data_IF_290058794547
#
_entry.id   IF_290058794547
#
_cell.length_a   1.000
_cell.length_b   1.000
_cell.length_c   1.000
_cell.angle_alpha   90.00
_cell.angle_beta   90.00
_cell.angle_gamma   90.00
#
_symmetry.space_group_name_H-M   'P 1'
#
loop_
_entity.id
_entity.type
_entity.pdbx_description
1 polymer ?
#
# COMPACT_ATOMS: atom_id res chain seq x y z
N UNK A 1 24.39 -25.02 36.17
CA UNK A 1 24.64 -26.16 35.25
C UNK A 1 26.02 -25.29 34.51
N UNK A 2 27.29 -26.27 34.73
CA UNK A 2 28.85 -25.89 33.61
C UNK A 2 29.15 -25.10 33.03
N UNK A 3 28.78 -23.69 32.72
CA UNK A 3 28.83 -22.90 31.86
C UNK A 3 28.17 -22.78 30.33
N UNK A 4 27.51 -23.80 30.50
CA UNK A 4 26.45 -23.66 29.44
C UNK A 4 25.01 -23.66 29.00
N UNK A 5 24.74 -22.92 28.39
CA UNK A 5 23.50 -21.98 28.16
C UNK A 5 22.92 -22.84 26.56
N UNK A 6 21.50 -23.29 27.51
CA UNK A 6 20.55 -23.97 26.40
C UNK A 6 19.35 -23.05 25.68
N UNK A 7 19.20 -22.83 24.74
CA UNK A 7 18.10 -22.16 23.91
C UNK A 7 17.49 -23.19 23.36
N UNK A 8 16.57 -23.94 23.87
CA UNK A 8 15.62 -25.18 23.51
C UNK A 8 14.42 -24.29 22.36
N UNK A 9 14.07 -23.33 22.66
CA UNK A 9 13.13 -22.90 21.73
C UNK A 9 14.10 -22.72 20.26
N UNK A 10 15.42 -22.08 19.86
CA UNK A 10 16.01 -22.33 18.96
C UNK A 10 17.00 -23.07 18.45
N UNK A 11 17.20 -24.56 19.45
CA UNK A 11 17.87 -25.28 19.05
C UNK A 11 19.37 -25.09 19.25
N UNK A 12 19.74 -24.45 20.19
CA UNK A 12 21.30 -23.75 20.02
C UNK A 12 21.69 -23.63 21.81
N UNK A 13 22.94 -23.93 21.67
CA UNK A 13 23.83 -24.39 23.08
C UNK A 13 24.85 -23.21 22.55
N UNK A 14 25.09 -22.32 23.77
CA UNK A 14 26.20 -21.65 24.11
C UNK A 14 26.86 -22.27 25.44
N UNK A 15 28.23 -22.10 24.85
CA UNK A 15 29.01 -22.48 26.09
C UNK A 15 30.25 -21.52 26.27
N UNK A 16 29.91 -20.69 27.43
CA UNK A 16 30.40 -19.61 28.05
C UNK A 16 31.98 -19.45 28.43
N UNK A 17 32.17 -21.14 28.80
CA UNK A 17 33.59 -21.14 29.30
C UNK A 17 34.75 -20.77 28.39
N UNK A 18 36.10 -20.24 28.84
CA UNK A 18 37.03 -19.98 28.05
C UNK A 18 37.61 -21.07 27.13
N UNK A 19 37.74 -20.71 25.72
CA UNK A 19 38.90 -21.05 25.02
C UNK A 19 40.19 -20.94 25.37
N UNK A 20 40.75 -22.00 25.34
CA UNK A 20 42.21 -21.79 25.73
C UNK A 20 43.16 -21.57 24.40
N UNK A 21 44.02 -20.81 24.31
CA UNK A 21 45.07 -20.72 23.51
C UNK A 21 45.91 -22.36 22.60
N UNK A 22 45.54 -22.69 22.15
CA UNK A 22 46.18 -24.01 21.57
C UNK A 22 45.72 -25.47 22.02
N UNK A 23 44.32 -25.16 22.21
CA UNK A 23 43.11 -26.62 22.37
C UNK A 23 43.76 -27.61 20.92
N UNK A 24 44.00 -28.49 21.09
CA UNK A 24 43.98 -29.86 20.51
C UNK A 24 42.38 -30.00 19.76
N UNK A 25 41.83 -30.34 18.50
CA UNK A 25 41.21 -30.81 17.91
C UNK A 25 40.20 -32.01 18.95
N UNK A 26 40.87 -32.32 19.62
CA UNK A 26 39.92 -33.50 20.50
C UNK A 26 39.40 -32.88 21.54
N UNK A 27 39.99 -31.59 22.16
CA UNK A 27 39.53 -30.98 23.50
C UNK A 27 38.28 -30.37 22.66
N UNK A 28 37.97 -29.67 21.38
CA UNK A 28 37.34 -29.24 20.90
C UNK A 28 36.00 -29.91 20.46
N UNK A 29 36.17 -31.26 20.12
CA UNK A 29 35.14 -31.93 19.42
C UNK A 29 34.58 -32.69 21.62
N UNK A 30 35.37 -32.60 22.14
CA UNK A 30 34.73 -33.21 24.10
C UNK A 30 34.33 -31.83 23.84
N UNK A 31 33.79 -30.73 23.71
CA UNK A 31 33.68 -29.54 24.28
C UNK A 31 31.93 -29.84 23.55
N UNK A 32 31.99 -29.50 22.01
CA UNK A 32 30.99 -29.51 21.41
C UNK A 32 30.42 -31.23 21.63
N UNK A 33 30.39 -32.29 22.15
CA UNK A 33 29.94 -33.46 22.34
C UNK A 33 29.28 -33.31 23.81
N UNK A 34 30.23 -32.48 24.62
CA UNK A 34 29.41 -32.13 25.65
C UNK A 34 27.78 -30.80 25.79
N UNK A 35 28.21 -29.46 24.71
CA UNK A 35 27.20 -29.10 24.94
C UNK A 35 25.95 -29.99 23.99
N UNK A 36 26.17 -30.36 22.94
CA UNK A 36 25.06 -31.31 22.38
C UNK A 36 24.29 -32.58 23.05
N UNK A 37 24.95 -32.65 24.18
CA UNK A 37 24.65 -33.84 24.62
C UNK A 37 23.73 -33.13 26.07
N UNK A 38 24.17 -31.96 26.88
CA UNK A 38 23.30 -30.94 27.67
C UNK A 38 22.04 -30.73 26.63
N UNK A 39 21.93 -30.21 25.12
CA UNK A 39 20.55 -30.13 23.95
C UNK A 39 20.03 -31.03 24.35
N UNK A 40 20.09 -32.30 24.01
CA UNK A 40 19.83 -33.30 23.52
C UNK A 40 18.63 -33.85 24.83
N UNK A 41 19.37 -33.99 26.40
CA UNK A 41 19.01 -34.14 27.79
C UNK A 41 17.71 -32.81 27.82
N UNK A 42 17.91 -31.40 27.69
CA UNK A 42 17.28 -30.71 27.57
C UNK A 42 15.87 -31.10 26.87
N UNK A 43 15.60 -31.16 25.73
CA UNK A 43 15.21 -31.50 24.22
C UNK A 43 14.05 -33.19 25.50
N UNK A 44 14.83 -34.37 25.45
CA UNK A 44 14.02 -35.18 25.91
C UNK A 44 13.16 -35.20 27.36
N UNK A 45 13.63 -34.29 28.31
CA UNK A 45 12.80 -33.37 29.08
C UNK A 45 11.67 -32.86 29.16
N UNK A 46 11.28 -32.18 27.78
CA UNK A 46 9.91 -31.79 27.63
C UNK A 46 8.92 -32.71 27.33
N UNK A 47 7.89 -32.01 27.67
CA UNK A 47 6.09 -33.07 27.73
C UNK A 47 6.21 -33.56 26.65
N UNK A 48 6.08 -34.81 26.34
CA UNK A 48 5.31 -35.54 25.36
C UNK A 48 4.85 -35.72 24.95
N UNK A 49 3.82 -34.91 23.52
CA UNK A 49 2.37 -35.15 23.14
C UNK A 49 2.35 -36.21 22.00
N UNK A 50 1.56 -37.27 22.19
CA UNK A 50 1.58 -38.37 21.60
C UNK A 50 0.48 -38.06 21.01
N UNK A 51 0.25 -37.91 19.69
CA UNK A 51 -0.67 -37.93 18.38
C UNK A 51 -0.94 -39.20 17.57
N UNK A 52 -2.27 -39.81 17.43
CA UNK A 52 -1.99 -40.75 16.45
C UNK A 52 -0.90 -41.34 15.57
N UNK A 53 -0.66 -40.58 14.83
CA UNK A 53 0.44 -40.55 14.08
C UNK A 53 1.69 -40.31 14.10
N UNK A 54 1.84 -39.13 15.20
CA UNK A 54 3.21 -38.89 15.58
C UNK A 54 3.68 -38.21 16.86
N UNK A 55 4.56 -38.79 17.82
CA UNK A 55 5.47 -37.80 18.98
C UNK A 55 5.63 -36.85 18.82
N UNK A 56 5.41 -35.83 19.10
CA UNK A 56 5.62 -34.57 19.34
C UNK A 56 6.54 -33.91 20.78
N UNK A 57 7.22 -33.17 20.55
CA UNK A 57 6.81 -31.94 21.99
C UNK A 57 7.31 -30.71 21.51
N UNK A 58 6.29 -30.00 22.30
CA UNK A 58 6.10 -28.43 22.05
C UNK A 58 7.67 -28.01 23.01
N UNK A 59 8.68 -27.66 21.67
CA UNK A 59 9.46 -26.46 22.20
C UNK A 59 8.85 -25.07 22.75
N UNK A 60 9.71 -24.46 24.19
CA UNK A 60 9.31 -23.41 24.72
C UNK A 60 9.57 -22.41 23.33
N UNK A 61 9.27 -21.05 23.81
CA UNK A 61 9.21 -19.48 23.18
C UNK A 61 10.89 -19.79 23.20
N UNK A 62 12.04 -19.07 21.76
CA UNK A 62 13.08 -18.95 21.91
C UNK A 62 13.57 -16.97 22.83
N UNK A 63 14.34 -17.42 23.40
CA UNK A 63 14.92 -16.22 24.48
C UNK A 63 15.88 -15.77 23.70
N UNK A 64 16.53 -16.05 22.90
CA UNK A 64 17.95 -15.51 22.10
C UNK A 64 16.49 -14.27 21.09
N UNK A 65 16.49 -13.45 21.37
CA UNK A 65 16.08 -12.14 20.56
C UNK A 65 16.51 -11.60 19.08
N UNK A 66 16.11 -12.25 18.21
CA UNK A 66 17.01 -11.58 17.06
C UNK A 66 15.86 -11.11 16.02
N UNK A 67 16.72 -9.61 15.33
CA UNK A 67 16.35 -8.50 15.04
C UNK A 67 15.29 -8.99 13.77
N UNK A 68 14.51 -8.56 13.49
CA UNK A 68 13.39 -8.66 12.61
C UNK A 68 13.62 -8.36 11.05
N UNK A 69 13.32 -9.06 10.05
CA UNK A 69 13.88 -8.62 8.85
C UNK A 69 13.01 -7.62 8.40
N UNK A 70 11.75 -7.43 8.78
CA UNK A 70 11.15 -5.81 8.24
C UNK A 70 10.25 -5.53 9.65
N UNK A 71 10.50 -3.76 9.78
CA UNK A 71 9.68 -3.17 10.70
C UNK A 71 8.49 -3.44 11.15
N UNK A 72 7.64 -3.34 11.93
CA UNK A 72 6.33 -3.75 12.72
C UNK A 72 5.23 -3.03 11.67
N UNK A 73 4.63 -3.51 11.10
CA UNK A 73 3.81 -2.99 10.28
C UNK A 73 3.04 -1.34 10.54
N UNK A 74 3.43 -0.93 10.38
CA UNK A 74 2.79 0.51 11.30
C UNK A 74 0.89 0.72 10.81
N UNK A 75 0.31 0.99 11.86
CA UNK A 75 -1.24 1.51 12.18
C UNK A 75 -1.32 2.52 10.91
N UNK A 76 -2.82 1.81 10.20
CA UNK A 76 -3.20 2.36 9.15
C UNK A 76 -3.71 3.69 9.23
N UNK A 77 -3.21 4.60 8.47
CA UNK A 77 -3.91 5.95 8.87
C UNK A 77 -4.90 6.19 8.37
N UNK A 78 -5.94 6.87 9.29
CA UNK A 78 -7.07 7.22 9.02
C UNK A 78 -7.74 7.67 7.35
N UNK A 79 -8.34 7.28 6.78
CA UNK A 79 -8.91 7.75 5.80
C UNK A 79 -9.86 9.17 6.25
N UNK A 80 -9.56 10.27 4.88
CA UNK A 80 -10.58 11.22 5.07
C UNK A 80 -12.09 10.60 5.72
N UNK A 81 -12.84 9.68 4.87
CA UNK A 81 -14.32 9.42 5.63
C UNK A 81 -13.99 8.83 6.69
N UNK A 82 -13.22 8.25 7.16
CA UNK A 82 -13.40 7.36 8.39
C UNK A 82 -12.61 8.64 9.53
N UNK A 83 -11.82 9.73 9.33
CA UNK A 83 -12.01 10.79 9.92
C UNK A 83 -13.54 11.65 10.43
N UNK A 84 -13.87 12.10 9.08
CA UNK A 84 -15.69 12.09 9.13
C UNK A 84 -16.77 11.36 9.98
N UNK A 85 -16.49 10.15 9.81
CA UNK A 85 -17.38 9.08 11.00
C UNK A 85 -17.03 9.18 12.13
N UNK A 86 -15.71 9.24 12.03
CA UNK A 86 -15.36 9.31 13.71
C UNK A 86 -15.72 9.98 14.43
N UNK A 87 -15.95 11.77 13.78
CA UNK A 87 -15.78 13.03 14.10
C UNK A 87 -17.78 12.95 14.22
N UNK A 88 -18.03 12.00 13.22
CA UNK A 88 -19.81 12.65 13.17
C UNK A 88 -20.22 11.15 14.26
N UNK A 89 -19.62 10.60 14.98
CA UNK A 89 -19.81 9.00 15.56
C UNK A 89 -20.89 7.85 14.54
N UNK A 90 -20.30 8.19 13.19
CA UNK A 90 -20.93 6.83 12.52
C UNK A 90 -20.61 6.08 12.58
N UNK A 91 -21.23 4.65 13.01
CA UNK A 91 -20.68 3.47 13.23
C UNK A 91 -20.93 2.71 12.03
N UNK A 92 -20.18 1.65 11.69
CA UNK A 92 -20.24 1.03 10.53
C UNK A 92 -21.07 -0.47 10.72
N UNK A 93 -22.22 -0.76 10.16
CA UNK A 93 -23.15 -1.70 10.42
C UNK A 93 -23.00 -2.62 9.73
N UNK A 94 -23.08 -3.95 9.99
CA UNK A 94 -23.08 -5.08 9.10
C UNK A 94 -24.13 -4.79 8.17
N UNK A 95 -23.87 -5.18 6.85
CA UNK A 95 -25.27 -4.98 5.88
C UNK A 95 -25.10 -6.60 5.38
N UNK A 96 -26.23 -6.92 4.94
CA UNK A 96 -26.60 -7.94 4.18
C UNK A 96 -26.40 -8.41 3.01
N UNK A 97 -26.18 -9.20 2.23
CA UNK A 97 -25.28 -9.88 0.72
C UNK A 97 -26.85 -9.50 0.07
N UNK A 98 -28.16 -9.93 0.72
CA UNK A 98 -29.44 -9.77 -0.44
C UNK A 98 -29.75 -8.99 0.30
N UNK A 99 -30.52 -8.33 -0.82
CA UNK A 99 -32.10 -7.43 -0.75
C UNK A 99 -33.12 -8.23 -0.76
N UNK A 100 -34.26 -8.04 -0.54
CA UNK A 100 -36.04 -8.25 -0.92
C UNK A 100 -36.10 -7.46 -2.29
N UNK A 101 -36.31 -7.95 -3.59
CA UNK A 101 -36.30 -6.66 -4.77
C UNK A 101 -38.20 -7.17 -5.03
N UNK A 102 -38.73 -5.84 -3.99
CA UNK A 102 -40.20 -6.13 -4.39
C UNK A 102 -41.19 -5.90 -5.61
N UNK A 103 -40.50 -6.04 -6.79
CA UNK A 103 -40.98 -6.10 -7.94
C UNK A 103 -41.21 -7.46 -8.49
N UNK A 104 -39.69 -8.31 -8.02
CA UNK A 104 -40.18 -9.10 -8.44
C UNK A 104 -40.26 -10.75 -7.33
N UNK A 105 -40.25 -10.38 -6.57
CA UNK A 105 -41.00 -11.06 -5.35
C UNK A 105 -39.67 -12.02 -4.76
N UNK A 106 -38.36 -11.38 -4.74
CA UNK A 106 -37.04 -12.57 -4.76
C UNK A 106 -36.05 -11.66 -3.80
N UNK A 107 -35.41 -12.66 -3.52
CA UNK A 107 -34.19 -12.03 -2.82
C UNK A 107 -32.89 -12.12 -3.50
N UNK A 108 -32.45 -10.96 -3.83
CA UNK A 108 -31.10 -10.79 -5.11
C UNK A 108 -29.82 -10.45 -4.34
N UNK A 109 -29.13 -10.42 -5.09
CA UNK A 109 -27.88 -9.96 -4.16
C UNK A 109 -28.15 -8.10 -4.13
N UNK A 110 -27.07 -7.60 -3.51
CA UNK A 110 -26.92 -6.08 -3.58
C UNK A 110 -26.42 -5.32 -4.62
N UNK A 111 -25.58 -6.86 -5.30
CA UNK A 111 -24.50 -6.16 -6.11
C UNK A 111 -24.14 -7.88 -6.66
N UNK A 112 -23.37 -7.60 -7.54
CA UNK A 112 -22.70 -8.95 -8.97
C UNK A 112 -23.68 -9.15 -9.76
N UNK A 113 -23.97 -10.40 -10.44
CA UNK A 113 -24.84 -10.77 -11.41
C UNK A 113 -26.19 -10.92 -11.01
N UNK A 114 -27.12 -10.16 -11.54
CA UNK A 114 -28.89 -10.25 -11.36
C UNK A 114 -29.07 -9.13 -9.63
N UNK A 115 -27.98 -8.31 -9.70
CA UNK A 115 -28.21 -7.43 -8.52
C UNK A 115 -29.49 -6.20 -8.08
N UNK A 116 -30.16 -6.50 -7.20
CA UNK A 116 -31.19 -5.78 -7.10
C UNK A 116 -30.95 -3.87 -7.86
N UNK A 117 -29.57 -3.39 -8.24
CA UNK A 117 -29.07 -2.58 -8.56
C UNK A 117 -28.69 -2.46 -10.22
N UNK A 118 -29.20 -3.78 -10.82
CA UNK A 118 -28.45 -3.22 -11.89
C UNK A 118 -29.37 -2.71 -13.07
N UNK A 119 -28.65 -2.01 -13.58
CA UNK A 119 -28.74 -1.03 -14.38
C UNK A 119 -29.45 -0.94 -16.00
N UNK A 120 -28.96 -2.37 -16.65
CA UNK A 120 -29.63 -3.16 -17.38
C UNK A 120 -30.45 -4.05 -17.88
N UNK A 121 -31.28 -4.06 -16.14
CA UNK A 121 -32.47 -4.52 -16.14
C UNK A 121 -33.75 -3.81 -16.53
N UNK A 122 -33.33 -2.62 -16.07
CA UNK A 122 -34.31 -1.31 -16.72
C UNK A 122 -34.70 -1.43 -18.35
N UNK A 123 -35.74 -2.34 -19.00
CA UNK A 123 -36.11 -1.99 -20.50
C UNK A 123 -36.49 -0.85 -21.00
N UNK A 124 -37.28 0.10 -19.90
CA UNK A 124 -38.26 1.57 -19.86
C UNK A 124 -37.26 2.37 -19.20
N UNK A 125 -37.02 3.08 -19.41
CA UNK A 125 -36.73 4.37 -18.76
C UNK A 125 -37.49 6.06 -19.26
N UNK A 126 -38.34 6.55 -18.41
CA UNK A 126 -39.11 7.97 -18.45
C UNK A 126 -38.19 8.68 -18.91
N UNK A 127 -38.47 9.41 -20.56
CA UNK A 127 -37.59 10.30 -21.06
C UNK A 127 -37.29 11.88 -20.20
N UNK A 128 -36.43 12.29 -20.33
CA UNK A 128 -36.42 13.71 -19.47
C UNK A 128 -36.20 14.11 -20.73
N UNK A 129 -37.53 15.85 -20.58
CA UNK A 129 -37.52 16.79 -21.29
C UNK A 129 -36.44 18.10 -21.75
N UNK A 130 -35.27 17.41 -20.60
CA UNK A 130 -33.79 17.83 -20.51
C UNK A 130 -32.80 17.94 -21.55
N UNK A 131 -33.11 16.46 -21.97
CA UNK A 131 -32.32 15.78 -22.91
C UNK A 131 -32.22 16.35 -24.25
N UNK A 132 -30.87 16.64 -24.61
CA UNK A 132 -30.78 16.94 -25.94
C UNK A 132 -30.93 16.10 -26.98
N UNK A 133 -31.67 17.02 -28.64
CA UNK A 133 -31.93 15.83 -29.14
C UNK A 133 -30.60 14.68 -29.99
N UNK A 134 -31.05 13.33 -29.64
CA UNK A 134 -29.83 12.31 -30.35
C UNK A 134 -29.53 11.56 -29.30
N UNK A 135 -29.30 12.08 -27.44
CA UNK A 135 -28.94 11.46 -26.56
C UNK A 135 -30.11 10.22 -26.12
N UNK A 136 -29.61 9.17 -25.50
CA UNK A 136 -30.30 8.42 -24.80
C UNK A 136 -30.31 8.65 -23.59
N UNK A 137 -31.86 8.30 -22.96
CA UNK A 137 -31.92 7.95 -21.62
C UNK A 137 -30.59 7.29 -20.55
N UNK A 138 -30.47 6.38 -21.23
CA UNK A 138 -29.81 5.13 -21.13
C UNK A 138 -28.01 5.22 -20.59
N UNK A 139 -27.53 6.36 -22.15
CA UNK A 139 -26.32 6.56 -21.87
C UNK A 139 -25.72 7.42 -20.85
N UNK A 140 -26.65 8.06 -20.43
CA UNK A 140 -27.14 9.25 -19.41
C UNK A 140 -26.61 8.39 -17.94
N UNK A 141 -27.38 7.35 -17.55
CA UNK A 141 -27.11 6.34 -16.71
C UNK A 141 -26.28 5.82 -16.77
N UNK A 142 -25.57 5.05 -17.56
CA UNK A 142 -23.96 4.47 -17.69
C UNK A 142 -23.01 5.23 -17.70
N UNK A 143 -23.02 6.34 -18.12
CA UNK A 143 -22.33 7.71 -17.88
C UNK A 143 -22.17 8.18 -16.62
N UNK A 144 -23.28 8.52 -15.78
CA UNK A 144 -23.67 8.79 -14.26
C UNK A 144 -22.84 7.61 -13.33
N UNK A 145 -23.24 6.35 -13.54
CA UNK A 145 -22.04 5.48 -13.09
C UNK A 145 -20.73 5.26 -13.26
N UNK A 146 -20.05 5.55 -14.84
CA UNK A 146 -18.48 5.63 -15.04
C UNK A 146 -18.24 6.88 -14.11
N UNK A 147 -18.65 7.67 -14.26
CA UNK A 147 -18.68 9.22 -13.47
C UNK A 147 -18.26 8.87 -11.76
N UNK A 148 -19.45 8.09 -11.37
CA UNK A 148 -18.95 8.13 -9.60
C UNK A 148 -18.02 6.99 -9.56
N UNK A 149 -17.83 5.89 -10.59
CA UNK A 149 -17.21 5.05 -10.15
C UNK A 149 -15.29 6.06 -10.36
N UNK A 150 -15.11 6.61 -11.43
CA UNK A 150 -14.21 7.69 -11.47
C UNK A 150 -13.93 8.57 -10.59
N UNK A 151 -14.68 9.35 -10.16
CA UNK A 151 -14.70 10.25 -8.64
C UNK A 151 -14.79 9.06 -7.27
N UNK A 152 -14.71 8.26 -7.21
CA UNK A 152 -14.67 7.00 -5.76
C UNK A 152 -13.39 6.72 -6.42
N UNK A 153 -12.47 6.88 -7.62
CA UNK A 153 -11.36 5.84 -7.61
C UNK A 153 -10.75 6.96 -7.42
N UNK A 154 -10.59 8.37 -7.82
CA UNK A 154 -9.92 9.77 -7.78
C UNK A 154 -9.48 9.73 -6.38
N UNK A 155 -10.74 9.64 -5.77
CA UNK A 155 -10.85 9.75 -4.30
C UNK A 155 -9.84 8.74 -3.42
N UNK A 156 -10.10 7.85 -3.70
CA UNK A 156 -9.02 6.58 -3.19
C UNK A 156 -7.32 6.93 -3.77
N UNK A 157 -7.53 7.52 -4.89
CA UNK A 157 -6.00 7.52 -5.37
C UNK A 157 -5.10 9.11 -4.46
N UNK A 158 -6.54 9.93 -4.21
CA UNK A 158 -5.66 11.22 -3.20
C UNK A 158 -5.45 10.77 -1.60
N UNK A 159 -6.84 10.26 -1.24
CA UNK A 159 -6.05 9.22 0.05
C UNK A 159 -4.97 8.53 0.27
N UNK A 160 -4.47 7.72 -0.69
CA UNK A 160 -2.97 6.86 -1.06
C UNK A 160 -2.01 8.15 -1.07
N UNK A 161 -1.88 9.12 -1.95
CA UNK A 161 -1.30 10.33 -2.06
C UNK A 161 -0.84 10.60 -0.38
N UNK A 162 -1.78 11.18 0.26
CA UNK A 162 -1.99 11.94 1.34
C UNK A 162 -1.21 10.96 2.14
N UNK A 163 -1.79 9.72 2.48
CA UNK A 163 -1.04 8.64 3.51
C UNK A 163 0.29 8.43 2.89
N UNK A 164 0.96 8.28 1.78
CA UNK A 164 2.09 8.57 1.36
C UNK A 164 2.91 9.74 1.44
N UNK A 165 2.00 10.63 1.48
CA UNK A 165 3.28 11.72 1.82
C UNK A 165 3.63 11.95 3.49
N UNK A 166 2.56 11.41 4.04
CA UNK A 166 2.85 11.57 5.42
C UNK A 166 3.99 10.54 6.02
N UNK A 167 4.41 9.50 5.03
CA UNK A 167 5.53 8.68 5.12
C UNK A 167 6.63 8.98 4.62
N UNK A 168 6.55 9.74 3.14
CA UNK A 168 7.68 10.44 2.80
C UNK A 168 8.23 11.79 3.38
N UNK A 169 7.45 12.27 4.34
CA UNK A 169 7.80 13.45 5.12
C UNK A 169 9.07 13.43 6.30
N UNK A 170 9.72 12.15 6.73
CA UNK A 170 10.67 11.86 7.32
C UNK A 170 11.56 12.19 6.50
N UNK A 171 11.80 12.45 5.09
CA UNK A 171 12.59 12.90 4.34
C UNK A 171 13.42 14.20 4.53
N UNK A 172 14.36 14.50 5.27
CA UNK A 172 14.83 15.97 5.11
C UNK A 172 14.14 16.92 4.02
N UNK A 173 13.95 18.49 4.27
CA UNK A 173 13.68 19.41 3.14
C UNK A 173 15.35 19.50 2.32
N UNK A 174 14.70 18.67 1.49
CA UNK A 174 16.30 19.28 0.20
C UNK A 174 15.99 20.34 -0.06
N UNK A 175 17.36 21.12 0.57
CA UNK A 175 17.73 22.29 0.18
C UNK A 175 18.29 22.90 -1.49
N UNK A 176 17.55 22.18 -2.20
CA UNK A 176 17.63 22.01 -4.07
C UNK A 176 17.20 23.10 -4.29
N UNK A 177 18.68 23.80 -4.83
CA UNK A 177 18.36 25.38 -5.10
C UNK A 177 17.36 25.40 -6.89
N UNK A 178 16.68 25.72 -5.91
CA UNK A 178 15.09 25.86 -7.07
C UNK A 178 16.03 26.80 -8.27
N UNK A 179 15.96 25.97 -8.75
CA UNK A 179 15.84 27.20 -10.38
C UNK A 179 14.94 28.37 -10.61
N UNK A 180 15.73 29.29 -11.05
CA UNK A 180 14.92 30.29 -11.20
C UNK A 180 13.61 30.39 -11.86
N UNK A 181 13.35 29.78 -12.59
CA UNK A 181 12.44 29.69 -13.49
C UNK A 181 10.90 29.16 -12.53
N UNK A 182 11.45 28.55 -11.81
CA UNK A 182 10.70 27.27 -10.69
C UNK A 182 9.48 28.58 -9.78
N UNK A 183 10.42 29.17 -9.06
CA UNK A 183 10.55 30.34 -8.12
C UNK A 183 10.07 31.65 -8.80
N UNK A 184 10.12 31.70 -10.33
CA UNK A 184 8.92 32.82 -10.75
C UNK A 184 7.90 32.36 -11.04
N UNK A 185 7.61 30.68 -11.20
CA UNK A 185 6.53 30.18 -11.67
C UNK A 185 5.22 29.93 -10.37
N UNK A 186 6.75 30.01 -9.00
CA UNK A 186 5.34 29.65 -7.77
C UNK A 186 4.83 30.65 -7.27
N UNK A 187 6.10 32.29 -7.53
CA UNK A 187 5.57 33.67 -7.23
C UNK A 187 4.46 34.00 -8.10
N UNK A 188 3.97 33.95 -9.12
CA UNK A 188 3.02 33.54 -10.18
C UNK A 188 1.91 33.31 -9.54
N UNK A 189 2.04 31.73 -8.99
CA UNK A 189 0.87 31.10 -8.71
C UNK A 189 0.38 32.00 -7.31
N UNK A 190 1.43 32.12 -6.28
CA UNK A 190 1.09 32.97 -5.27
C UNK A 190 0.53 33.85 -4.87
N UNK A 191 1.08 34.96 -6.05
CA UNK A 191 0.32 36.25 -6.46
C UNK A 191 -1.09 35.94 -6.94
N UNK A 192 -1.58 34.97 -7.45
CA UNK A 192 -2.96 34.65 -7.93
C UNK A 192 -4.01 33.94 -7.11
N UNK A 193 -3.43 33.24 -6.12
CA UNK A 193 -3.81 32.66 -4.66
C UNK A 193 -3.87 33.38 -4.00
N UNK A 194 -5.83 33.89 -4.02
CA UNK A 194 -6.01 34.47 -3.08
C UNK A 194 -6.61 33.19 -1.95
N UNK A 195 -6.60 33.29 -0.32
CA UNK A 195 -7.12 32.76 0.01
C UNK A 195 -8.50 32.60 0.36
N UNK A 196 -9.35 33.61 -0.50
CA UNK A 196 -10.89 33.27 -0.21
C UNK A 196 -10.96 33.29 -1.78
N UNK A 197 -10.51 32.40 -2.35
CA UNK A 197 -10.95 31.77 -4.11
C UNK A 197 -11.54 32.87 -4.70
N UNK A 198 -11.37 34.23 -4.91
CA UNK A 198 -11.47 35.33 -5.22
C UNK A 198 -12.92 35.98 -4.40
N UNK A 199 -13.50 35.91 -3.82
CA UNK A 199 -14.59 36.31 -3.10
C UNK A 199 -14.13 37.24 -2.63
N UNK A 200 -13.01 37.70 -1.24
CA UNK A 200 -13.05 38.75 -1.28
C UNK A 200 -12.03 39.88 -1.74
N UNK A 201 -11.69 39.76 -3.40
CA UNK A 201 -10.45 40.04 -3.90
C UNK A 201 -11.09 41.30 -4.97
N UNK A 202 -10.44 42.56 -4.85
CA UNK A 202 -10.42 43.60 -5.52
C UNK A 202 -11.26 43.69 -6.60
N UNK A 203 -12.28 43.75 -7.08
CA UNK A 203 -13.24 43.24 -8.63
C UNK A 203 -12.47 44.16 -9.47
N UNK A 204 -11.43 45.16 -9.48
CA UNK A 204 -10.87 46.11 -10.12
C UNK A 204 -9.72 45.72 -10.76
N UNK A 205 -8.74 45.06 -10.31
CA UNK A 205 -7.37 44.67 -10.74
C UNK A 205 -7.60 44.04 -11.60
N UNK A 206 -6.42 44.06 -12.80
CA UNK A 206 -6.29 43.16 -13.83
C UNK A 206 -6.23 41.81 -13.29
N UNK A 207 -7.06 41.19 -13.89
CA UNK A 207 -6.43 39.47 -13.56
C UNK A 207 -5.36 39.31 -14.31
N UNK A 208 -4.16 39.02 -13.79
CA UNK A 208 -3.63 38.22 -13.98
C UNK A 208 -3.53 36.85 -14.21
N UNK A 209 -3.48 36.30 -15.64
CA UNK A 209 -3.70 35.04 -16.32
C UNK A 209 -2.21 34.31 -16.33
N UNK A 210 -2.38 33.43 -15.72
CA UNK A 210 -1.48 32.26 -16.18
C UNK A 210 -1.58 32.04 -17.59
N UNK A 211 -0.52 32.09 -18.12
CA UNK A 211 -0.58 31.94 -19.61
C UNK A 211 -0.92 30.44 -19.65
N UNK A 212 -1.69 30.34 -19.78
CA UNK A 212 -1.90 28.48 -20.39
C UNK A 212 -0.75 27.83 -21.21
N UNK A 213 0.45 27.24 -20.93
CA UNK A 213 1.34 26.14 -21.62
C UNK A 213 0.43 25.36 -21.95
N UNK A 214 -0.22 25.61 -23.37
CA UNK A 214 -1.16 24.53 -24.00
C UNK A 214 -0.15 23.24 -23.85
N UNK A 215 0.40 22.09 -22.73
CA UNK A 215 0.68 20.98 -23.01
C UNK A 215 0.14 20.44 -24.14
N UNK A 216 1.27 20.69 -25.28
CA UNK A 216 0.90 19.71 -26.36
C UNK A 216 1.32 18.09 -26.07
N UNK A 217 0.74 17.65 -26.01
CA UNK A 217 0.88 16.05 -25.57
C UNK A 217 1.21 15.52 -26.91
N UNK A 218 2.57 15.80 -27.09
CA UNK A 218 2.99 15.12 -28.39
C UNK A 218 2.98 13.35 -27.66
N UNK A 219 2.09 13.05 -28.35
CA UNK A 219 2.05 11.35 -28.37
C UNK A 219 3.13 10.66 -28.86
N UNK A 220 3.88 10.19 -28.03
CA UNK A 220 5.64 9.36 -28.47
C UNK A 220 4.93 8.26 -29.12
N UNK A 221 4.29 8.23 -30.20
CA UNK A 221 4.24 7.01 -31.21
C UNK A 221 5.59 6.61 -31.35
N UNK A 222 6.39 6.19 -30.91
CA UNK A 222 7.57 5.74 -31.09
C UNK A 222 7.70 4.71 -32.20
N UNK A 223 7.96 5.07 -33.35
CA UNK A 223 8.32 4.26 -34.68
C UNK A 223 8.62 2.81 -34.23
N UNK A 224 8.13 1.74 -35.24
CA UNK A 224 8.61 0.35 -35.02
C UNK A 224 10.11 0.16 -34.90
N UNK A 225 10.87 0.21 -34.04
CA UNK A 225 12.60 -0.21 -34.04
C UNK A 225 13.29 1.43 -33.83
N UNK A 226 12.81 2.03 -32.97
CA UNK A 226 13.55 3.25 -32.56
C UNK A 226 13.58 2.59 -30.86
N UNK A 227 12.69 1.93 -30.66
CA UNK A 227 13.08 0.98 -28.96
C UNK A 227 14.81 0.55 -28.79
N UNK A 228 14.28 -0.46 -30.03
CA UNK A 228 15.56 -1.36 -30.21
C UNK A 228 16.53 -0.68 -30.20
N UNK A 229 17.12 0.05 -30.98
CA UNK A 229 18.08 1.01 -30.96
C UNK A 229 18.47 1.91 -29.82
N UNK A 230 17.64 2.44 -29.25
CA UNK A 230 17.66 2.89 -27.73
C UNK A 230 18.28 1.86 -26.48
N UNK A 231 17.45 0.51 -26.84
CA UNK A 231 18.02 -0.59 -25.94
C UNK A 231 19.54 -0.95 -26.20
N UNK A 232 20.01 -1.52 -27.83
CA UNK A 232 21.21 -1.47 -27.82
C UNK A 232 21.61 -0.74 -27.58
N UNK A 233 21.71 1.15 -27.93
CA UNK A 233 22.26 2.00 -27.01
C UNK A 233 23.12 1.65 -25.92
N UNK A 234 22.22 1.72 -25.03
CA UNK A 234 22.43 0.93 -23.67
C UNK A 234 22.72 0.31 -22.76
N UNK A 235 22.78 -1.05 -23.87
CA UNK A 235 23.54 -2.28 -23.73
C UNK A 235 24.88 -1.67 -24.01
N UNK A 236 25.57 -0.74 -25.08
CA UNK A 236 26.75 -0.74 -25.91
C UNK A 236 27.26 0.38 -24.85
N UNK A 237 26.77 1.44 -24.12
CA UNK A 237 26.91 2.19 -23.08
C UNK A 237 27.51 1.62 -21.60
N UNK A 238 26.62 0.26 -21.61
CA UNK A 238 27.15 -0.05 -20.65
C UNK A 238 28.32 -1.03 -20.76
N UNK A 239 28.47 -1.44 -22.07
CA UNK A 239 30.04 -2.42 -22.33
C UNK A 239 31.17 -1.94 -22.76
N UNK A 240 31.00 -0.48 -23.06
CA UNK A 240 32.46 0.47 -22.74
C UNK A 240 32.70 1.08 -21.77
N UNK A 241 31.81 0.76 -20.92
CA UNK A 241 32.09 0.94 -19.06
C UNK A 241 32.65 -0.18 -18.47
N UNK A 242 32.76 -1.42 -19.21
CA UNK A 242 34.10 -2.75 -18.55
C UNK A 242 35.14 -2.72 -20.01
#
# INVERSE_FOLDING_TARGET
MDGVEVDLGSLSCADVRPILQGETKQEQEERILRAVEFLVQGLFTLPEQSSERKSQRELPEPFSVIPRAKPIPKEKPLTKWEQFARIRGIRKRKRDKFAWDETRGEFRPIHGYRSINDESDQVILPHDPSLQPGESPFDRVKEGKRNRVKNNRKSQERNKRSIAKDQLSSRPVRTDKYKSKDLEKSAKIASISTRSLGKYGDRNKPRQKLSSIKASHKKNIIPSGAERERTFQAVNDVLKNF
#
